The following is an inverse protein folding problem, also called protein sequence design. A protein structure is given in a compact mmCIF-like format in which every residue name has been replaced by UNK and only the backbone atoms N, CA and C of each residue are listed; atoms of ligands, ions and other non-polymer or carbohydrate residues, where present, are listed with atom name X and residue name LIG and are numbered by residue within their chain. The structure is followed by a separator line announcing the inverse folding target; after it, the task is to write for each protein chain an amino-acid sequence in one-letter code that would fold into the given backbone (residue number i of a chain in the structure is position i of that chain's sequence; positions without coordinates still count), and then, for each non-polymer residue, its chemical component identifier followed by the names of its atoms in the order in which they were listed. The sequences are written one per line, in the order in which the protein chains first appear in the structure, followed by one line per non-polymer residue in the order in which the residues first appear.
data_IF_764914326541
#
_entry.id   IF_764914326541
#
_cell.length_a   1.000
_cell.length_b   1.000
_cell.length_c   1.000
_cell.angle_alpha   90.00
_cell.angle_beta   90.00
_cell.angle_gamma   90.00
#
_symmetry.space_group_name_H-M   'P 1'
#
loop_
_entity.id
_entity.type
_entity.pdbx_description
1 polymer ?
#
# COMPACT_ATOMS: atom_id res chain seq x y z
N UNK A 1 -3.06 10.69 -25.19
CA UNK A 1 -3.63 9.63 -24.61
C UNK A 1 -3.05 9.59 -22.88
N UNK A 2 -3.92 9.84 -22.24
CA UNK A 2 -3.74 10.24 -20.32
C UNK A 2 -3.10 8.44 -20.31
N UNK A 3 -2.18 8.22 -19.02
CA UNK A 3 -1.83 6.83 -18.38
C UNK A 3 -1.92 7.40 -17.15
N UNK A 4 -2.38 6.43 -16.97
CA UNK A 4 -1.83 5.86 -15.30
C UNK A 4 -1.10 4.51 -14.69
N UNK A 5 -0.02 4.61 -14.61
CA UNK A 5 0.45 3.32 -13.96
C UNK A 5 0.46 2.93 -12.31
N UNK A 6 0.14 1.71 -12.40
CA UNK A 6 -0.28 1.01 -10.97
C UNK A 6 0.74 0.48 -10.64
N UNK A 7 1.91 0.64 -9.64
CA UNK A 7 2.83 -0.51 -9.53
C UNK A 7 2.59 -0.87 -7.70
N UNK A 8 2.90 -2.05 -7.56
CA UNK A 8 2.81 -2.71 -6.35
C UNK A 8 4.27 -2.71 -6.09
N UNK A 9 4.42 -2.46 -4.43
CA UNK A 9 5.85 -2.46 -4.12
C UNK A 9 7.05 -3.96 -4.25
N UNK A 10 7.96 -3.73 -4.13
CA UNK A 10 9.09 -5.08 -4.15
C UNK A 10 8.88 -5.94 -2.34
N UNK A 11 9.59 -7.24 -2.86
CA UNK A 11 8.99 -7.68 -1.59
C UNK A 11 9.33 -7.43 -0.02
N UNK A 12 8.78 -7.14 0.79
CA UNK A 12 8.93 -6.73 2.09
C UNK A 12 9.58 -7.95 3.02
N UNK A 13 10.17 -7.50 4.18
CA UNK A 13 10.60 -8.63 4.86
C UNK A 13 9.46 -9.30 5.58
N UNK A 14 8.25 -8.97 5.66
CA UNK A 14 6.80 -9.48 6.22
C UNK A 14 5.94 -10.60 4.89
N UNK A 15 6.81 -10.13 4.01
CA UNK A 15 6.09 -10.95 2.51
C UNK A 15 6.99 -12.33 2.26
N UNK A 16 7.86 -12.19 2.85
CA UNK A 16 9.44 -12.79 2.55
C UNK A 16 8.83 -14.15 4.01
N UNK A 17 8.64 -13.55 5.34
CA UNK A 17 8.23 -14.33 6.39
C UNK A 17 7.10 -15.27 6.22
N UNK A 18 5.87 -14.64 5.48
CA UNK A 18 4.81 -15.10 5.17
C UNK A 18 3.82 -14.90 6.13
N UNK A 19 3.84 -13.22 6.43
CA UNK A 19 3.03 -12.72 7.61
C UNK A 19 2.11 -11.39 7.17
N UNK A 20 1.35 -11.19 7.46
CA UNK A 20 0.13 -10.39 7.55
C UNK A 20 0.51 -9.18 7.69
N UNK A 21 0.87 -8.27 7.29
CA UNK A 21 1.52 -6.75 7.02
C UNK A 21 0.56 -5.67 7.35
N UNK A 22 -0.12 -5.41 6.39
CA UNK A 22 -1.34 -4.73 6.56
C UNK A 22 -0.47 -3.06 6.44
N UNK A 23 -0.81 -2.08 8.03
CA UNK A 23 -0.47 -1.09 8.28
C UNK A 23 1.05 -1.31 9.23
N UNK A 24 1.41 -2.49 9.49
CA UNK A 24 2.69 -2.68 9.90
C UNK A 24 3.70 -1.87 9.37
N UNK A 25 4.53 -1.09 9.20
CA UNK A 25 6.06 -0.39 8.41
C UNK A 25 7.29 -1.47 8.60
N UNK A 26 6.96 -1.94 7.80
CA UNK A 26 7.59 -3.32 7.50
C UNK A 26 9.19 -3.03 6.32
N UNK A 27 10.19 -2.74 6.16
CA UNK A 27 10.85 -2.42 5.22
C UNK A 27 10.58 -3.56 4.17
N UNK A 28 11.74 -3.08 2.33
CA UNK A 28 11.82 -4.17 1.86
C UNK A 28 12.71 -4.96 2.07
N UNK A 29 13.10 -6.35 1.25
CA UNK A 29 14.37 -7.58 1.31
C UNK A 29 14.81 -6.39 0.59
N UNK A 30 16.07 -6.82 0.19
CA UNK A 30 17.15 -6.59 -0.27
C UNK A 30 16.56 -7.09 -1.94
N UNK A 31 15.88 -7.98 -2.38
CA UNK A 31 15.18 -8.86 -3.20
C UNK A 31 13.89 -7.61 -3.73
N UNK A 32 13.39 -7.38 -2.89
CA UNK A 32 12.24 -6.08 -2.73
C UNK A 32 13.15 -4.81 -3.57
N UNK A 33 14.17 -4.44 -2.69
CA UNK A 33 14.78 -3.44 -3.61
C UNK A 33 15.08 -3.69 -5.06
N UNK A 34 15.85 -4.60 -5.09
CA UNK A 34 15.88 -5.34 -6.94
C UNK A 34 14.98 -5.09 -7.94
N UNK A 35 13.62 -5.78 -7.50
CA UNK A 35 12.27 -6.07 -8.17
C UNK A 35 12.09 -4.61 -8.69
N UNK A 36 12.59 -3.37 -7.39
CA UNK A 36 12.00 -1.83 -7.63
C UNK A 36 12.92 -1.21 -8.62
N UNK A 37 14.13 -1.44 -8.43
CA UNK A 37 15.24 -1.13 -9.39
C UNK A 37 14.75 -1.68 -10.63
N UNK A 38 14.53 -2.45 -10.97
CA UNK A 38 14.11 -3.29 -11.74
C UNK A 38 13.14 -3.47 -12.90
N UNK A 39 11.96 -2.81 -11.97
CA UNK A 39 11.02 -2.30 -12.37
C UNK A 39 10.84 -0.67 -13.26
N UNK A 40 11.66 -0.10 -12.42
CA UNK A 40 12.33 1.37 -12.80
C UNK A 40 13.07 1.26 -14.22
N UNK A 41 13.76 0.41 -14.50
CA UNK A 41 14.55 -0.18 -15.28
C UNK A 41 14.10 -0.56 -16.63
N UNK A 42 12.41 -1.17 -16.56
CA UNK A 42 11.81 -1.64 -17.29
C UNK A 42 10.72 -0.73 -17.73
N UNK A 43 10.18 0.27 -17.06
CA UNK A 43 9.29 1.38 -17.20
C UNK A 43 9.81 2.33 -18.44
N UNK A 44 11.08 2.55 -18.11
CA UNK A 44 12.47 3.24 -18.76
C UNK A 44 12.62 3.03 -19.91
N UNK A 45 12.83 1.15 -20.53
CA UNK A 45 12.94 0.76 -21.27
C UNK A 45 11.98 1.03 -22.58
N UNK A 46 10.78 0.93 -21.72
CA UNK A 46 9.36 0.80 -22.76
C UNK A 46 8.43 2.24 -22.97
N UNK A 47 9.56 3.43 -22.96
CA UNK A 47 9.63 4.75 -22.76
C UNK A 47 8.69 5.32 -21.89
N UNK A 48 8.14 4.72 -20.68
CA UNK A 48 7.39 5.39 -20.01
C UNK A 48 8.24 6.94 -19.41
N UNK A 49 7.44 8.40 -18.97
CA UNK A 49 7.78 9.00 -18.49
C UNK A 49 6.57 9.45 -17.38
N UNK A 50 7.30 9.99 -16.38
CA UNK A 50 5.86 10.27 -15.29
C UNK A 50 5.94 12.17 -15.06
N UNK A 51 4.49 12.37 -15.18
CA UNK A 51 4.87 14.20 -15.04
C UNK A 51 4.63 14.52 -13.26
N UNK A 52 4.10 13.14 -12.78
CA UNK A 52 3.45 13.13 -11.29
C UNK A 52 3.57 11.85 -10.45
N UNK A 53 4.00 11.36 -9.13
CA UNK A 53 3.79 10.22 -8.33
C UNK A 53 3.45 10.31 -7.35
N UNK A 54 2.55 9.28 -6.99
CA UNK A 54 1.61 8.85 -5.67
C UNK A 54 2.08 7.74 -5.02
N UNK A 55 2.11 8.09 -3.81
CA UNK A 55 2.47 6.42 -2.84
C UNK A 55 1.64 6.75 -1.27
N UNK A 56 1.78 5.88 -0.82
CA UNK A 56 1.41 5.43 0.73
C UNK A 56 2.20 6.08 1.62
N UNK A 57 2.13 5.92 2.82
CA UNK A 57 2.62 6.44 4.35
C UNK A 57 4.01 5.32 4.41
N UNK A 58 3.65 3.73 4.05
CA UNK A 58 4.25 2.84 4.44
C UNK A 58 5.54 2.88 3.52
N UNK A 59 6.37 2.82 4.40
CA UNK A 59 8.03 2.81 3.95
C UNK A 59 8.40 1.78 2.71
N UNK A 60 7.83 0.51 2.75
CA UNK A 60 7.97 -0.13 1.58
C UNK A 60 7.66 -0.36 0.15
N UNK A 61 6.06 0.97 0.52
CA UNK A 61 6.21 1.49 -0.47
C UNK A 61 6.62 2.49 -1.52
N UNK A 62 7.42 3.54 -0.36
CA UNK A 62 7.61 5.00 -0.14
C UNK A 62 9.24 4.26 -1.19
N UNK A 63 9.92 3.34 -0.38
CA UNK A 63 11.13 3.11 -0.96
C UNK A 63 11.28 2.31 -2.44
N UNK A 64 10.03 1.65 -2.99
CA UNK A 64 9.80 1.22 -4.24
C UNK A 64 9.70 2.35 -5.63
N UNK A 65 8.82 3.20 -4.70
CA UNK A 65 8.73 4.48 -5.64
C UNK A 65 10.09 5.10 -5.64
N UNK A 66 10.99 5.42 -4.96
CA UNK A 66 12.26 6.50 -4.80
C UNK A 66 13.17 5.66 -5.92
N UNK A 67 13.42 4.04 -5.81
CA UNK A 67 13.83 3.25 -6.29
C UNK A 67 13.67 3.11 -8.23
N UNK A 68 12.65 3.54 -8.12
CA UNK A 68 11.78 3.79 -9.67
C UNK A 68 12.25 5.03 -9.96
N UNK A 69 12.28 5.91 -9.47
CA UNK A 69 12.33 7.40 -9.96
C UNK A 69 13.80 7.58 -10.49
N UNK A 70 14.72 7.02 -9.04
CA UNK A 70 16.45 6.76 -9.66
C UNK A 70 16.37 6.51 -10.89
N UNK A 71 16.18 5.20 -11.08
CA UNK A 71 16.55 4.64 -12.26
C UNK A 71 15.91 4.85 -13.48
N UNK A 72 15.14 5.88 -13.51
CA UNK A 72 14.39 6.73 -14.04
C UNK A 72 14.93 7.80 -14.38
N UNK A 73 15.69 8.75 -14.05
CA UNK A 73 16.16 9.58 -13.88
C UNK A 73 14.96 10.62 -13.47
N UNK A 74 13.95 10.15 -12.62
CA UNK A 74 12.47 11.48 -12.51
C UNK A 74 12.46 11.51 -11.16
N UNK A 75 13.77 11.47 -9.94
CA UNK A 75 13.80 12.28 -9.08
C UNK A 75 13.03 13.42 -8.81
N UNK A 76 13.61 14.36 -9.66
CA UNK A 76 12.90 15.59 -9.69
C UNK A 76 11.29 15.70 -9.79
N UNK A 77 10.25 14.71 -10.23
CA UNK A 77 9.27 15.09 -10.18
C UNK A 77 8.48 15.04 -9.20
N UNK A 78 7.27 16.26 -8.79
CA UNK A 78 6.12 15.66 -7.59
C UNK A 78 5.76 14.54 -6.89
N UNK A 79 5.97 14.25 -6.10
CA UNK A 79 5.64 13.06 -5.12
C UNK A 79 4.62 13.61 -4.22
N UNK A 80 3.55 12.79 -3.85
CA UNK A 80 2.67 13.06 -3.09
C UNK A 80 2.59 11.87 -2.71
N UNK A 81 2.75 12.07 -0.71
CA UNK A 81 2.38 10.79 0.20
C UNK A 81 0.86 11.48 0.83
N UNK A 82 0.14 9.96 0.49
CA UNK A 82 -1.33 9.53 1.28
C UNK A 82 -1.51 8.34 2.21
N UNK A 83 -1.79 8.68 3.57
CA UNK A 83 -2.36 7.48 3.88
C UNK A 83 -3.27 6.75 3.61
N UNK A 84 -4.37 7.64 2.87
CA UNK A 84 -5.55 6.39 2.26
C UNK A 84 -4.95 5.33 1.22
N UNK A 85 -3.85 5.62 0.41
CA UNK A 85 -2.97 4.29 -0.36
C UNK A 85 -2.31 3.44 0.67
N UNK A 86 -2.12 3.51 2.09
CA UNK A 86 -1.92 2.32 2.67
C UNK A 86 -2.54 0.72 2.06
N UNK A 87 -1.92 -0.15 2.37
CA UNK A 87 -2.48 -1.78 2.30
C UNK A 87 -3.71 -1.20 3.21
N UNK A 88 -4.84 -2.49 2.55
CA UNK A 88 -5.66 -3.07 3.48
C UNK A 88 -5.35 -3.45 5.35
N UNK A 89 -6.24 -2.66 6.31
CA UNK A 89 -5.57 -3.07 7.67
C UNK A 89 -6.10 -3.89 7.85
N UNK A 90 -5.06 -4.96 8.58
CA UNK A 90 -5.40 -6.86 8.86
C UNK A 90 -5.59 -7.07 10.03
N UNK A 91 -6.25 -5.76 10.88
CA UNK A 91 -6.61 -5.64 12.21
C UNK A 91 -5.69 -6.75 13.22
N UNK A 92 -6.43 -7.41 13.85
CA UNK A 92 -5.46 -8.43 14.76
C UNK A 92 -4.02 -9.15 14.26
N UNK A 93 -4.64 -9.68 12.90
CA UNK A 93 -4.30 -10.46 12.34
C UNK A 93 -2.28 -9.99 11.40
N UNK A 94 -2.50 -9.01 12.06
CA UNK A 94 -1.03 -8.04 11.65
C UNK A 94 0.29 -8.76 11.76
N UNK A 95 1.15 -9.18 11.70
CA UNK A 95 2.35 -10.08 12.67
C UNK A 95 2.11 -10.99 12.65
N UNK A 96 0.63 -11.69 12.44
CA UNK A 96 0.86 -13.52 12.33
C UNK A 96 1.72 -14.15 11.04
N UNK A 97 1.92 -15.22 10.97
CA UNK A 97 2.14 -16.55 10.36
C UNK A 97 0.97 -16.46 9.72
N UNK A 98 1.24 -16.34 8.00
CA UNK A 98 -0.59 -16.75 7.45
C UNK A 98 -0.47 -18.32 7.67
N UNK A 99 0.66 -19.28 7.38
CA UNK A 99 0.24 -21.02 7.96
C UNK A 99 -0.08 -20.91 9.40
N UNK A 100 0.64 -20.57 10.17
CA UNK A 100 0.28 -20.96 11.51
C UNK A 100 -1.42 -20.38 11.96
N UNK A 101 -1.39 -19.38 11.38
CA UNK A 101 -3.15 -18.98 11.18
C UNK A 101 -4.34 -19.32 10.58
N UNK A 102 -3.62 -20.41 9.45
CA UNK A 102 -4.47 -21.43 8.74
C UNK A 102 -4.55 -22.45 9.21
N UNK A 103 -3.53 -23.08 9.93
CA UNK A 103 -3.52 -24.52 10.60
C UNK A 103 -4.43 -23.77 12.06
N UNK A 104 -4.37 -22.79 13.35
CA UNK A 104 -5.43 -22.58 13.69
C UNK A 104 -7.05 -21.97 13.25
N UNK A 105 -7.01 -21.91 12.15
CA UNK A 105 -8.47 -21.48 11.95
C UNK A 105 -9.13 -22.06 10.86
N UNK A 106 -8.15 -22.86 10.21
CA UNK A 106 -8.66 -23.16 9.11
C UNK A 106 -8.66 -22.29 7.90
N UNK A 107 -7.69 -22.98 6.09
CA UNK A 107 -7.84 -22.68 5.23
C UNK A 107 -8.74 -21.56 4.84
N UNK A 108 -9.95 -22.05 4.84
CA UNK A 108 -11.06 -21.35 3.96
C UNK A 108 -11.20 -19.94 4.86
N UNK A 109 -11.15 -19.92 6.59
CA UNK A 109 -11.01 -19.00 6.98
C UNK A 109 -10.38 -17.57 6.54
N UNK A 110 -8.92 -18.18 6.63
CA UNK A 110 -8.09 -16.83 6.65
C UNK A 110 -7.93 -16.81 4.63
N UNK A 111 -8.67 -17.48 4.16
CA UNK A 111 -8.78 -17.33 2.66
C UNK A 111 -9.73 -16.21 2.82
N UNK A 112 -11.27 -16.46 3.20
CA UNK A 112 -11.96 -15.30 3.59
C UNK A 112 -11.62 -13.66 3.84
N UNK A 113 -11.00 -13.92 5.20
CA UNK A 113 -10.01 -12.81 5.54
C UNK A 113 -8.85 -11.87 4.21
N UNK A 114 -8.44 -13.02 3.79
CA UNK A 114 -7.60 -12.17 2.89
C UNK A 114 -8.66 -11.59 1.32
N UNK A 115 -9.45 -12.63 1.18
CA UNK A 115 -10.04 -11.88 -0.34
C UNK A 115 -11.65 -11.81 -0.14
N UNK A 116 -12.37 -11.85 0.83
CA UNK A 116 -13.60 -11.79 0.82
C UNK A 116 -13.60 -10.05 0.74
N UNK A 117 -14.57 -9.86 -0.05
CA UNK A 117 -15.07 -8.25 -0.78
C UNK A 117 -15.14 -7.11 0.94
N UNK A 118 -16.18 -7.90 1.62
CA UNK A 118 -16.88 -7.18 2.88
C UNK A 118 -16.78 -7.81 4.21
N UNK A 119 -16.06 -8.70 4.46
CA UNK A 119 -15.89 -9.23 5.63
C UNK A 119 -13.94 -8.75 6.05
N UNK A 120 -14.05 -8.32 7.49
CA UNK A 120 -12.33 -7.94 7.71
C UNK A 120 -12.33 -8.89 8.70
N UNK A 121 -10.78 -9.41 9.16
CA UNK A 121 -10.64 -9.67 10.38
C UNK A 121 -11.08 -8.86 11.44
N UNK A 122 -10.59 -9.60 12.86
CA UNK A 122 -10.96 -9.09 14.12
C UNK A 122 -10.68 -7.07 14.14
N UNK A 123 -10.85 -6.42 14.58
CA UNK A 123 -10.33 -5.02 14.62
C UNK A 123 -9.22 -5.35 16.23
N UNK A 124 -8.49 -4.58 15.65
CA UNK A 124 -7.61 -4.37 16.80
C UNK A 124 -8.25 -3.34 18.36
N UNK A 125 -8.06 -3.93 19.65
CA UNK A 125 -8.32 -2.98 20.81
C UNK A 125 -7.57 -1.50 20.59
N UNK A 126 -8.49 -1.11 21.16
CA UNK A 126 -8.57 0.24 21.29
C UNK A 126 -7.21 0.73 21.64
N UNK A 127 -6.73 -0.37 22.92
CA UNK A 127 -5.48 -0.38 23.65
C UNK A 127 -4.07 -0.70 23.27
N UNK A 128 -4.40 -1.82 21.67
CA UNK A 128 -3.29 -1.94 21.05
C UNK A 128 -2.52 -1.41 20.62
N UNK A 129 -1.17 -1.11 20.91
CA UNK A 129 -0.30 -0.24 20.27
C UNK A 129 -0.15 0.13 18.80
N UNK A 130 -0.27 -1.02 18.28
CA UNK A 130 -0.45 -1.16 16.90
C UNK A 130 -1.40 -0.19 16.36
N UNK A 131 -2.41 0.24 17.33
CA UNK A 131 -3.82 0.94 16.29
C UNK A 131 -2.97 2.24 15.71
N UNK A 132 -3.38 2.85 14.50
CA UNK A 132 -3.22 3.93 14.36
C UNK A 132 -3.17 5.58 14.66
N UNK A 133 -4.12 5.44 15.69
CA UNK A 133 -4.11 6.23 16.74
C UNK A 133 -2.87 6.85 17.50
N UNK A 134 -2.08 5.73 17.88
CA UNK A 134 -0.90 6.29 18.53
C UNK A 134 0.23 6.34 17.76
N UNK A 135 0.08 6.83 16.53
CA UNK A 135 1.18 6.45 15.34
C UNK A 135 1.10 7.55 14.76
N UNK A 136 2.48 8.68 15.07
CA UNK A 136 2.60 9.96 14.72
C UNK A 136 2.31 10.57 13.37
N UNK A 137 2.47 9.20 12.25
CA UNK A 137 2.69 9.54 11.17
C UNK A 137 0.94 9.69 10.97
N UNK A 138 0.04 9.63 11.97
CA UNK A 138 -1.26 9.64 11.63
C UNK A 138 -2.04 11.08 12.14
N UNK A 139 -1.53 11.84 13.04
CA UNK A 139 -1.90 12.46 14.30
C UNK A 139 -2.86 13.75 13.80
N UNK A 140 -3.11 14.13 12.07
CA UNK A 140 -3.71 15.18 11.48
C UNK A 140 -5.09 14.47 10.88
N UNK A 141 -5.39 13.07 10.97
CA UNK A 141 -6.11 12.36 10.62
C UNK A 141 -6.86 11.89 11.75
N UNK A 142 -8.38 12.05 11.88
CA UNK A 142 -9.64 12.31 12.69
C UNK A 142 -9.31 10.81 12.89
N UNK A 143 -9.45 10.05 14.57
CA UNK A 143 -9.74 8.83 14.81
C UNK A 143 -10.51 8.26 14.35
N UNK A 144 -12.04 8.81 14.01
CA UNK A 144 -13.32 7.98 13.52
C UNK A 144 -12.71 7.65 11.62
N UNK A 145 -11.86 8.22 11.14
CA UNK A 145 -11.17 8.08 9.84
C UNK A 145 -10.00 6.97 10.34
N UNK A 146 -9.47 6.89 10.99
CA UNK A 146 -8.73 5.48 11.62
C UNK A 146 -9.04 4.01 11.53
N UNK A 147 -8.86 3.42 10.61
CA UNK A 147 -9.15 1.61 10.83
C UNK A 147 -8.25 0.63 11.68
N UNK A 148 -9.15 0.46 12.62
CA UNK A 148 -8.32 -0.60 13.52
C UNK A 148 -8.86 -2.52 12.90
N UNK A 149 -9.20 -2.60 11.72
CA UNK A 149 -9.69 -3.58 10.45
C UNK A 149 -10.37 -3.04 9.15
N UNK A 150 -9.82 -3.55 8.27
CA UNK A 150 -10.64 -3.14 6.81
C UNK A 150 -10.64 -4.78 6.24
N UNK A 151 -12.15 -4.41 5.65
CA UNK A 151 -12.56 -5.46 4.38
C UNK A 151 -12.07 -4.75 3.33
N UNK A 152 -11.95 -5.39 1.73
CA UNK A 152 -11.52 -5.02 0.62
C UNK A 152 -12.42 -3.94 0.52
N UNK A 153 -14.06 -3.37 0.55
CA UNK A 153 -14.90 -2.57 0.57
C UNK A 153 -14.16 -1.41 1.40
N UNK A 154 -14.18 -1.53 2.91
CA UNK A 154 -13.58 -0.81 3.44
C UNK A 154 -12.30 -0.32 2.99
N UNK A 155 -11.71 -0.92 2.59
CA UNK A 155 -10.24 0.02 1.55
C UNK A 155 -10.55 0.73 0.28
N UNK A 156 -11.66 -0.10 -0.11
CA UNK A 156 -11.83 1.39 -1.18
C UNK A 156 -12.82 2.17 -0.88
N UNK A 157 -13.68 2.40 0.24
CA UNK A 157 -14.39 3.16 0.85
C UNK A 157 -13.23 4.55 0.99
N UNK A 158 -12.16 3.92 1.79
CA UNK A 158 -11.19 4.70 2.70
C UNK A 158 -10.56 5.38 1.03
N UNK A 159 -10.17 4.69 -0.38
CA UNK A 159 -9.31 5.17 -1.31
C UNK A 159 -9.91 5.97 -2.21
N UNK A 160 -11.45 6.09 -2.13
CA UNK A 160 -12.08 6.76 -3.21
C UNK A 160 -12.38 8.44 -2.86
N UNK A 161 -11.87 9.20 -1.89
CA UNK A 161 -12.26 10.47 -1.98
C UNK A 161 -10.92 10.69 -2.34
N UNK A 162 -9.94 10.43 -2.32
CA UNK A 162 -8.25 10.78 -2.56
C UNK A 162 -8.19 10.61 -4.03
N UNK A 163 -8.74 9.57 -4.55
CA UNK A 163 -9.23 9.37 -5.66
C UNK A 163 -9.59 10.12 -6.56
N UNK A 164 -10.27 10.54 -6.03
CA UNK A 164 -11.51 11.34 -6.83
C UNK A 164 -11.26 13.10 -6.52
N UNK A 165 -10.40 13.13 -5.42
CA UNK A 165 -9.82 14.69 -5.05
C UNK A 165 -9.23 14.96 -5.89
N UNK A 166 -8.12 13.73 -5.66
CA UNK A 166 -6.55 14.66 -6.02
C UNK A 166 -5.62 13.99 -7.47
N UNK A 167 -6.30 12.10 -7.74
CA UNK A 167 -5.43 11.35 -8.13
C UNK A 167 -6.20 11.65 -9.75
N UNK A 168 -7.48 11.17 -9.87
CA UNK A 168 -7.85 11.47 -11.08
C UNK A 168 -8.12 13.00 -11.74
N UNK A 169 -8.46 13.95 -10.66
CA UNK A 169 -7.95 15.11 -11.54
C UNK A 169 -6.78 15.17 -11.97
N UNK A 170 -6.10 15.15 -11.49
CA UNK A 170 -3.96 15.11 -11.62
C UNK A 170 -4.44 15.22 -13.50
N UNK A 171 -5.07 14.27 -14.09
CA UNK A 171 -4.60 13.89 -15.27
C UNK A 171 -5.26 15.09 -16.29
N UNK A 172 -6.36 15.86 -16.11
CA UNK A 172 -5.90 17.37 -16.45
C UNK A 172 -4.80 18.04 -17.15
N UNK A 173 -4.06 17.78 -15.90
CA UNK A 173 -2.82 18.82 -16.58
C UNK A 173 -1.44 17.47 -16.95
N UNK A 174 -1.63 16.39 -16.25
CA UNK A 174 -0.66 15.47 -16.12
C UNK A 174 -0.94 14.92 -17.81
N UNK A 175 0.11 13.98 -18.22
CA UNK A 175 -0.30 12.81 -19.70
C UNK A 175 0.07 11.31 -18.89
N UNK A 176 1.12 11.55 -17.92
CA UNK A 176 0.70 10.10 -17.00
C UNK A 176 1.58 10.15 -15.73
N UNK A 177 0.50 9.42 -14.89
CA UNK A 177 0.79 9.20 -13.53
C UNK A 177 1.39 7.46 -13.10
N UNK A 178 1.83 7.82 -11.85
CA UNK A 178 2.53 6.74 -11.20
C UNK A 178 2.03 6.63 -9.85
N UNK A 179 1.25 5.52 -9.36
CA UNK A 179 0.84 5.40 -8.39
C UNK A 179 1.71 4.10 -7.44
N UNK A 180 2.72 3.86 -6.46
CA UNK A 180 3.17 3.08 -6.25
C UNK A 180 2.46 2.59 -5.10
N UNK A 181 1.92 1.74 -4.51
CA UNK A 181 0.93 1.34 -3.52
C UNK A 181 0.87 -0.48 -3.06
N UNK A 182 0.23 -1.09 -2.45
CA UNK A 182 -0.29 -2.39 -2.15
C UNK A 182 -1.08 -3.14 -2.96
N UNK A 183 -1.08 -4.44 -2.59
CA UNK A 183 -1.73 -5.36 -3.16
C UNK A 183 -3.14 -5.26 -3.11
N UNK A 184 -4.14 -4.82 -2.00
CA UNK A 184 -5.14 -4.69 -1.75
C UNK A 184 -6.33 -3.41 -2.27
N UNK A 185 -4.85 -2.04 -1.70
CA UNK A 185 -5.27 -0.60 -2.33
C UNK A 185 -5.20 -0.39 -3.54
N UNK A 186 -4.00 -0.92 -4.74
CA UNK A 186 -4.23 -1.29 -6.46
C UNK A 186 -5.39 -2.13 -7.08
N UNK A 187 -5.95 -2.61 -6.28
CA UNK A 187 -7.30 -3.70 -6.83
C UNK A 187 -8.90 -3.50 -7.00
#
# INVERSE_FOLDING_TARGET
MKKIVLLRHGESAWNKENRFTGWTDVDLTEKGVAEAEKAGETLKEYGFNFDKAYTSYLKRAVKTLNCVLDKMNLDWIPVEKNWRLNEKHYGDLQGLNKAETAEKYGEEQVLIWRRSYDIAPNPLSEKDLRNPHFDYRYHEVPDTELPRTESLKDTIERIMPYWESDIFPSLKTAHTLLVVAHGNSLR
#
